data_IF_041402214421
#
_entry.id   IF_041402214421
#
_cell.length_a   1.000
_cell.length_b   1.000
_cell.length_c   1.000
_cell.angle_alpha   90.00
_cell.angle_beta   90.00
_cell.angle_gamma   90.00
#
_symmetry.space_group_name_H-M   'P 1'
#
loop_
_entity.id
_entity.type
_entity.pdbx_description
1 polymer ?
#
# COMPACT_ATOMS: atom_id res chain seq x y z
N UNK A 1 -49.20 9.66 34.36
CA UNK A 1 -47.89 10.62 33.95
C UNK A 1 -47.88 10.21 32.09
N UNK A 2 -47.33 10.48 31.29
CA UNK A 2 -47.18 10.34 29.64
C UNK A 2 -45.43 10.60 29.84
N UNK A 3 -45.18 9.08 29.88
CA UNK A 3 -43.52 8.80 30.33
C UNK A 3 -42.84 9.56 29.49
N UNK A 4 -43.20 9.49 28.17
CA UNK A 4 -42.35 10.27 26.78
C UNK A 4 -42.82 12.22 27.23
N UNK A 5 -43.69 12.55 27.62
CA UNK A 5 -43.84 13.86 27.96
C UNK A 5 -42.62 14.22 28.75
N UNK A 6 -42.06 13.47 30.07
CA UNK A 6 -41.36 13.46 30.92
C UNK A 6 -40.02 13.40 30.35
N UNK A 7 -39.62 12.13 29.60
CA UNK A 7 -38.50 12.20 29.23
C UNK A 7 -38.24 13.43 28.23
N UNK A 8 -39.21 14.04 27.60
CA UNK A 8 -38.72 14.52 26.36
C UNK A 8 -38.80 16.20 26.88
N UNK A 9 -39.06 16.47 28.43
CA UNK A 9 -38.76 17.61 28.87
C UNK A 9 -37.48 17.32 29.95
N UNK A 10 -37.36 16.51 30.14
CA UNK A 10 -35.87 16.21 31.00
C UNK A 10 -34.50 15.99 29.94
N UNK A 11 -34.61 15.57 28.83
CA UNK A 11 -33.80 14.94 27.83
C UNK A 11 -32.57 16.01 27.39
N UNK A 12 -31.41 15.54 28.28
CA UNK A 12 -30.34 16.09 27.29
C UNK A 12 -30.34 15.81 26.08
N UNK A 13 -29.79 15.83 25.25
CA UNK A 13 -29.57 15.78 23.63
C UNK A 13 -28.44 15.69 23.30
N UNK A 14 -27.47 14.43 23.38
CA UNK A 14 -26.38 14.28 23.16
C UNK A 14 -25.99 14.12 21.15
N UNK A 15 -27.54 14.52 20.50
CA UNK A 15 -27.28 14.90 19.16
C UNK A 15 -25.69 15.83 18.57
N UNK A 16 -24.99 15.22 17.94
CA UNK A 16 -23.69 15.68 17.77
C UNK A 16 -23.58 16.03 15.95
N UNK A 17 -24.72 15.67 15.58
CA UNK A 17 -24.76 16.21 13.75
C UNK A 17 -26.15 16.50 13.25
N UNK A 18 -26.56 17.37 12.72
CA UNK A 18 -27.54 17.26 11.67
C UNK A 18 -27.60 17.24 10.38
N UNK A 19 -28.13 16.07 9.69
CA UNK A 19 -27.93 16.10 8.19
C UNK A 19 -27.70 14.84 7.82
N UNK A 20 -27.59 14.84 6.85
CA UNK A 20 -27.28 13.06 5.99
C UNK A 20 -26.34 12.23 6.77
N UNK A 21 -26.54 10.90 6.67
CA UNK A 21 -25.42 10.16 7.16
C UNK A 21 -23.64 10.63 6.62
N UNK A 22 -23.90 10.90 5.38
CA UNK A 22 -22.94 11.31 4.28
C UNK A 22 -21.77 12.70 4.30
N UNK A 23 -22.52 13.38 5.50
CA UNK A 23 -22.55 14.61 5.66
C UNK A 23 -21.89 14.46 7.17
N UNK A 24 -22.30 13.71 8.06
CA UNK A 24 -21.50 13.55 9.15
C UNK A 24 -19.40 13.55 8.87
N UNK A 25 -19.07 12.93 8.00
CA UNK A 25 -17.46 12.81 7.96
C UNK A 25 -17.25 13.98 7.39
N UNK A 26 -17.82 14.64 6.43
CA UNK A 26 -17.33 15.82 6.01
C UNK A 26 -17.71 16.81 7.50
N UNK A 27 -18.02 17.21 7.49
CA UNK A 27 -18.41 17.88 8.89
C UNK A 27 -17.15 17.87 9.93
N UNK A 28 -17.76 16.73 10.32
CA UNK A 28 -16.43 16.04 11.65
C UNK A 28 -15.11 16.05 11.38
N UNK A 29 -14.72 16.09 10.24
CA UNK A 29 -12.97 16.75 9.64
C UNK A 29 -12.73 18.03 9.64
N UNK A 30 -13.85 18.68 8.79
CA UNK A 30 -14.16 20.25 8.38
C UNK A 30 -13.32 21.10 10.35
N UNK A 31 -14.50 20.10 10.95
CA UNK A 31 -14.58 20.83 12.20
C UNK A 31 -13.13 20.62 13.20
N UNK A 32 -12.27 19.52 12.97
CA UNK A 32 -11.13 18.86 13.39
C UNK A 32 -9.89 20.30 13.04
N UNK A 33 -10.20 20.26 11.55
CA UNK A 33 -9.15 21.12 11.01
C UNK A 33 -9.50 22.79 11.89
N UNK A 34 -10.58 23.10 11.74
CA UNK A 34 -11.60 24.43 11.52
C UNK A 34 -10.56 25.02 13.79
N UNK A 35 -10.79 23.93 14.49
CA UNK A 35 -10.66 23.76 15.81
C UNK A 35 -9.26 23.69 16.11
N UNK A 36 -8.23 23.50 15.24
CA UNK A 36 -7.14 22.60 15.55
C UNK A 36 -5.95 23.94 16.39
N UNK A 37 -6.35 25.02 15.57
CA UNK A 37 -5.41 26.50 15.71
C UNK A 37 -5.53 27.24 17.05
N UNK A 38 -6.77 26.58 17.51
CA UNK A 38 -7.63 27.48 18.34
C UNK A 38 -7.39 26.49 20.04
N UNK A 39 -7.13 25.37 19.80
CA UNK A 39 -7.46 24.47 20.49
C UNK A 39 -6.07 23.74 20.76
N UNK A 40 -5.05 23.72 19.67
CA UNK A 40 -3.89 23.17 19.79
C UNK A 40 -3.00 24.02 19.42
N UNK A 41 -2.80 25.06 18.93
CA UNK A 41 -1.73 25.36 18.72
C UNK A 41 -1.08 25.12 17.26
N UNK A 42 -2.22 24.23 16.67
CA UNK A 42 -1.70 23.76 15.29
C UNK A 42 -2.20 23.82 13.83
N UNK A 43 -1.51 23.57 12.87
CA UNK A 43 -1.98 23.83 11.49
C UNK A 43 -1.72 22.60 11.21
N UNK A 44 -3.02 22.04 10.42
CA UNK A 44 -2.41 21.03 9.68
C UNK A 44 -2.65 21.15 8.02
N UNK A 45 -1.03 21.29 7.02
CA UNK A 45 -0.67 21.47 6.36
C UNK A 45 -1.11 20.23 5.10
N UNK A 46 -1.25 19.23 5.67
CA UNK A 46 -1.90 18.07 4.74
C UNK A 46 -3.22 17.59 4.80
N UNK A 47 -3.88 16.80 4.22
CA UNK A 47 -4.90 16.10 4.29
C UNK A 47 -4.76 14.95 3.76
N UNK A 48 -4.59 13.99 5.11
CA UNK A 48 -4.05 12.47 5.24
C UNK A 48 -5.46 11.91 5.65
N UNK A 49 -6.82 12.03 5.35
CA UNK A 49 -8.11 11.36 5.79
C UNK A 49 -8.63 10.71 4.72
N UNK A 50 -8.15 9.26 4.23
CA UNK A 50 -8.53 8.34 3.41
C UNK A 50 -10.25 7.74 4.16
N UNK A 51 -11.53 8.10 3.99
CA UNK A 51 -12.77 7.61 3.69
C UNK A 51 -13.69 7.96 2.41
N UNK A 52 -15.19 7.25 2.50
CA UNK A 52 -15.82 7.42 1.32
C UNK A 52 -16.31 8.74 1.24
N UNK A 53 -15.81 9.78 1.69
CA UNK A 53 -16.31 11.28 1.80
C UNK A 53 -15.05 12.18 0.91
N UNK A 54 -13.92 11.61 0.65
CA UNK A 54 -13.07 12.26 0.28
C UNK A 54 -12.60 13.17 -0.54
N UNK A 55 -13.80 12.96 -1.29
CA UNK A 55 -13.89 14.47 -2.32
C UNK A 55 -14.80 15.15 -1.91
N UNK A 56 -15.49 15.02 -1.26
CA UNK A 56 -16.82 15.75 -0.49
C UNK A 56 -15.86 16.84 0.64
N UNK A 57 -15.04 16.15 1.40
CA UNK A 57 -14.48 16.99 2.46
C UNK A 57 -13.11 17.78 2.08
N UNK A 58 -12.16 17.30 0.10
CA UNK A 58 -11.53 18.20 -0.17
C UNK A 58 -12.17 19.24 -0.80
N UNK A 59 -13.04 19.13 -1.27
CA UNK A 59 -14.35 20.52 -1.98
C UNK A 59 -14.70 21.70 -0.73
N UNK A 60 -14.92 20.79 0.52
CA UNK A 60 -14.99 21.73 1.43
C UNK A 60 -13.79 22.56 2.21
N UNK A 61 -12.95 22.16 2.47
CA UNK A 61 -11.74 22.71 3.17
C UNK A 61 -10.96 23.64 1.76
N UNK A 62 -11.12 23.38 0.51
CA UNK A 62 -11.08 24.76 -0.74
C UNK A 62 -11.77 25.52 -0.70
N UNK A 63 -13.02 25.33 -0.25
CA UNK A 63 -14.41 26.58 -0.84
C UNK A 63 -14.12 27.39 0.98
N UNK A 64 -13.78 26.49 2.44
CA UNK A 64 -13.80 27.02 3.21
C UNK A 64 -12.43 26.71 4.20
N UNK A 65 -11.34 27.63 3.69
CA UNK A 65 -10.07 27.54 4.20
C UNK A 65 -10.29 27.74 5.79
N UNK A 66 -9.40 26.45 6.51
CA UNK A 66 -9.78 26.65 7.57
C UNK A 66 -8.76 27.28 8.14
N UNK A 67 -7.62 27.66 7.18
CA UNK A 67 -6.70 28.71 7.46
C UNK A 67 -6.21 29.51 6.89
N UNK A 68 -5.67 30.67 6.93
CA UNK A 68 -5.55 31.69 5.64
C UNK A 68 -4.10 32.23 5.44
N UNK A 69 -3.80 31.24 5.88
CA UNK A 69 -1.69 31.22 5.53
C UNK A 69 -1.88 29.95 5.08
N UNK A 70 -2.47 28.55 4.94
CA UNK A 70 -1.61 27.31 4.90
C UNK A 70 -2.82 26.85 3.75
N UNK A 71 -2.43 26.50 2.60
CA UNK A 71 -3.06 25.57 1.97
C UNK A 71 -2.95 24.02 1.77
N UNK A 72 -3.80 23.80 2.10
CA UNK A 72 -4.36 22.05 2.74
C UNK A 72 -3.63 20.67 1.49
N UNK A 73 -2.69 20.28 1.06
CA UNK A 73 -2.59 19.28 0.00
C UNK A 73 -3.02 17.69 0.53
N UNK A 74 -4.36 17.79 -0.39
CA UNK A 74 -4.72 15.84 -0.44
C UNK A 74 -3.49 14.91 -0.60
N UNK A 75 -2.94 13.96 0.57
CA UNK A 75 -2.34 12.93 -0.16
C UNK A 75 -2.62 11.86 0.02
N UNK A 76 -2.27 10.92 -0.89
CA UNK A 76 -2.65 9.73 -1.23
C UNK A 76 -2.44 8.41 -0.92
N UNK A 77 -3.09 7.13 -0.47
CA UNK A 77 -2.19 5.58 -0.13
C UNK A 77 -1.75 5.39 -1.36
N UNK A 78 -0.60 4.78 -0.95
CA UNK A 78 0.21 4.44 -2.37
C UNK A 78 -0.22 2.92 -3.19
N UNK A 79 -0.87 2.19 -2.12
CA UNK A 79 -1.45 1.47 -2.93
C UNK A 79 -2.76 1.53 -3.84
N UNK A 80 -3.43 2.57 -3.28
CA UNK A 80 -4.43 3.41 -4.27
C UNK A 80 -3.89 3.47 -5.56
N UNK A 81 -3.28 4.88 -5.06
CA UNK A 81 -2.48 5.59 -6.17
C UNK A 81 -1.96 5.00 -7.46
N UNK A 82 -0.63 3.38 -6.68
CA UNK A 82 -0.40 2.72 -8.14
C UNK A 82 -1.42 1.87 -8.30
N UNK A 83 -3.00 2.03 -8.37
CA UNK A 83 -3.73 1.29 -9.08
C UNK A 83 -3.73 1.94 -9.88
N UNK A 84 -3.76 3.10 -10.18
CA UNK A 84 -3.90 3.89 -11.47
C UNK A 84 -3.25 3.95 -12.65
N UNK A 85 -1.94 3.37 -12.36
CA UNK A 85 -1.45 3.13 -13.03
C UNK A 85 -1.67 1.55 -13.96
N UNK A 86 -2.00 0.40 -12.91
CA UNK A 86 -3.05 -0.67 -13.60
C UNK A 86 -4.52 -0.30 -14.16
N UNK A 87 -5.16 0.39 -13.93
CA UNK A 87 -6.58 0.64 -14.96
C UNK A 87 -6.35 1.49 -15.89
N UNK A 88 -5.18 2.65 -15.98
CA UNK A 88 -4.97 3.22 -17.20
C UNK A 88 -4.17 3.06 -18.38
N UNK A 89 -3.49 2.05 -18.34
CA UNK A 89 -2.73 1.25 -19.07
C UNK A 89 -4.16 -0.46 -19.36
N UNK A 90 -4.65 -0.99 -18.56
CA UNK A 90 -5.91 -1.74 -19.01
C UNK A 90 -7.25 -0.70 -19.56
N UNK A 91 -7.62 0.37 -19.63
CA UNK A 91 -8.19 0.93 -20.21
C UNK A 91 -7.48 1.47 -21.53
N UNK A 92 -6.15 2.24 -21.99
CA UNK A 92 -5.98 2.38 -23.26
C UNK A 92 -5.94 0.76 -23.48
N UNK A 93 -5.26 -0.08 -23.43
CA UNK A 93 -5.44 -1.61 -23.94
C UNK A 93 -7.19 -2.12 -24.80
N UNK A 94 -7.51 -1.38 -23.87
CA UNK A 94 -9.20 -1.56 -24.04
C UNK A 94 -9.52 -0.57 -25.20
N UNK A 95 -9.40 0.66 -25.28
CA UNK A 95 -9.91 1.29 -26.06
C UNK A 95 -9.02 1.41 -27.20
N UNK A 96 -7.75 0.69 -27.42
CA UNK A 96 -7.18 0.64 -28.68
C UNK A 96 -7.34 -0.58 -29.04
N UNK A 97 -7.92 -1.54 -28.62
CA UNK A 97 -8.45 -3.12 -29.13
C UNK A 97 -8.44 -2.95 -30.43
N UNK A 98 -8.95 -2.39 -31.37
CA UNK A 98 -9.37 -1.76 -32.84
C UNK A 98 -8.14 -1.06 -33.86
N UNK A 99 -7.54 -0.50 -32.84
CA UNK A 99 -6.39 0.06 -33.59
C UNK A 99 -5.20 -0.63 -34.21
N UNK A 100 -4.75 -0.47 -35.50
CA UNK A 100 -3.34 -1.27 -35.91
C UNK A 100 -2.34 -0.53 -35.19
N UNK A 101 -1.15 -1.21 -34.40
CA UNK A 101 -0.28 -0.19 -33.89
C UNK A 101 0.95 -1.24 -34.07
N UNK A 102 2.26 -0.79 -34.63
CA UNK A 102 2.84 -1.32 -34.76
C UNK A 102 2.59 -2.61 -35.82
N UNK A 103 1.79 -2.53 -37.09
CA UNK A 103 1.35 -3.53 -37.54
C UNK A 103 0.45 -4.58 -37.31
N UNK A 104 0.58 -4.81 -35.80
CA UNK A 104 -0.67 -5.38 -35.47
C UNK A 104 -2.34 -4.51 -34.94
N UNK A 105 -3.11 -5.56 -34.42
CA UNK A 105 -4.02 -4.95 -33.84
C UNK A 105 -3.90 -5.03 -32.37
N UNK A 106 -4.30 -3.70 -31.64
CA UNK A 106 -4.19 -3.32 -30.56
C UNK A 106 -2.70 -3.71 -30.02
N UNK A 107 -2.71 -2.83 -28.51
CA UNK A 107 -1.37 -3.32 -27.66
C UNK A 107 -1.27 -4.27 -27.01
N UNK A 108 -2.53 -5.06 -26.68
CA UNK A 108 -2.23 -6.15 -25.65
C UNK A 108 -1.64 -7.22 -26.33
N UNK A 109 -1.37 -8.52 -25.61
CA UNK A 109 -1.18 -9.68 -26.18
C UNK A 109 0.13 -10.06 -26.42
N UNK A 110 0.90 -11.38 -26.72
CA UNK A 110 2.20 -12.29 -26.76
C UNK A 110 3.39 -11.00 -27.13
N UNK A 111 4.57 -11.18 -26.33
CA UNK A 111 5.18 -10.16 -26.87
C UNK A 111 4.71 -8.42 -27.09
N UNK A 112 4.18 -8.44 -26.35
CA UNK A 112 2.92 -6.76 -25.97
C UNK A 112 2.97 -6.71 -25.06
N UNK A 113 2.18 -5.31 -24.72
CA UNK A 113 1.47 -5.35 -23.45
C UNK A 113 -0.29 -6.82 -22.51
N UNK A 114 0.86 -7.57 -21.76
CA UNK A 114 0.10 -8.21 -21.25
C UNK A 114 -0.50 -7.59 -20.20
N UNK A 115 -1.15 -8.58 -19.48
CA UNK A 115 -2.54 -8.13 -18.06
C UNK A 115 -1.40 -8.82 -16.84
N UNK A 116 -0.24 -9.69 -17.30
CA UNK A 116 1.09 -9.43 -16.05
C UNK A 116 2.11 -8.49 -16.59
N UNK A 117 2.44 -7.85 -17.45
CA UNK A 117 3.01 -6.97 -17.39
C UNK A 117 2.24 -5.39 -17.15
N UNK A 118 1.16 -5.60 -17.18
CA UNK A 118 0.68 -4.40 -16.55
C UNK A 118 0.40 -4.41 -15.30
N UNK A 119 -0.04 -5.46 -14.27
CA UNK A 119 0.43 -6.03 -12.87
C UNK A 119 2.22 -5.42 -12.68
N UNK A 120 2.89 -5.84 -13.45
CA UNK A 120 4.02 -5.34 -12.81
C UNK A 120 4.86 -4.07 -13.17
N UNK A 121 3.81 -3.07 -14.33
CA UNK A 121 4.12 -2.05 -14.33
C UNK A 121 3.59 -1.13 -12.95
N UNK A 122 2.52 -1.18 -12.56
CA UNK A 122 1.70 -1.26 -10.66
C UNK A 122 3.00 -1.45 -9.87
N UNK A 123 3.22 -2.66 -9.97
CA UNK A 123 4.89 -3.21 -8.86
C UNK A 123 5.80 -2.06 -8.95
N UNK A 124 6.66 -1.85 -10.22
CA UNK A 124 7.27 -1.38 -10.36
C UNK A 124 6.85 0.36 -10.36
N UNK A 125 6.19 0.76 -10.20
CA UNK A 125 5.81 2.23 -9.92
C UNK A 125 5.00 2.40 -8.87
N UNK A 126 4.83 1.26 -7.97
CA UNK A 126 4.90 1.48 -6.48
C UNK A 126 6.16 1.59 -5.91
N UNK A 127 7.08 0.55 -6.52
CA UNK A 127 8.31 0.55 -5.73
C UNK A 127 9.17 2.00 -6.08
N UNK A 128 8.99 2.51 -6.91
CA UNK A 128 9.45 3.88 -7.58
C UNK A 128 9.21 5.16 -6.49
N UNK A 129 8.01 5.28 -6.11
CA UNK A 129 7.85 5.57 -5.03
C UNK A 129 7.79 5.65 -3.65
N UNK A 130 7.91 4.15 -3.71
CA UNK A 130 8.14 3.97 -1.89
C UNK A 130 10.02 4.00 -2.05
N UNK A 131 11.12 4.01 -2.58
CA UNK A 131 12.31 3.98 -2.46
C UNK A 131 12.23 5.60 -2.13
N UNK A 132 11.70 6.82 -3.22
CA UNK A 132 11.89 7.67 -3.03
C UNK A 132 10.83 8.27 -2.22
N UNK A 133 10.59 8.33 -1.44
CA UNK A 133 9.35 9.22 -0.69
C UNK A 133 10.09 10.41 -0.58
N UNK A 134 11.28 11.00 -0.01
CA UNK A 134 11.96 12.37 0.31
C UNK A 134 12.43 13.04 -0.99
N UNK A 135 12.17 12.63 -2.08
CA UNK A 135 12.92 13.31 -3.03
C UNK A 135 11.51 13.02 -4.42
N UNK A 136 11.11 14.32 -4.21
CA UNK A 136 10.41 14.49 -6.00
C UNK A 136 10.78 13.88 -7.03
N UNK A 137 12.60 14.99 -7.38
CA UNK A 137 12.74 14.91 -8.61
C UNK A 137 13.58 13.08 -8.97
N UNK A 138 13.81 12.77 -7.64
CA UNK A 138 14.07 11.01 -7.86
C UNK A 138 13.29 10.25 -8.00
N UNK A 139 11.79 10.82 -7.76
CA UNK A 139 10.80 9.55 -7.47
C UNK A 139 10.28 9.82 -9.13
N UNK A 140 10.04 10.99 -10.02
CA UNK A 140 10.32 11.11 -10.98
C UNK A 140 11.10 10.72 -12.17
N UNK A 141 12.50 11.08 -11.30
CA UNK A 141 13.24 10.02 -12.55
C UNK A 141 13.28 8.47 -12.80
N UNK A 142 12.74 8.00 -11.15
CA UNK A 142 12.36 6.41 -11.38
C UNK A 142 10.98 6.06 -11.32
N UNK A 143 10.05 6.63 -11.82
CA UNK A 143 8.83 6.48 -12.41
C UNK A 143 9.55 6.41 -13.82
N UNK A 144 10.10 6.94 -14.84
CA UNK A 144 10.22 7.26 -15.84
C UNK A 144 11.62 6.05 -16.66
N UNK A 145 12.51 5.71 -15.64
CA UNK A 145 13.28 5.10 -15.59
C UNK A 145 12.81 3.37 -15.93
N UNK A 146 11.65 3.11 -15.17
CA UNK A 146 10.23 2.39 -15.99
C UNK A 146 10.42 2.03 -16.98
N UNK A 147 9.85 3.54 -17.84
CA UNK A 147 8.83 3.23 -19.60
C UNK A 147 10.45 3.17 -20.18
N UNK A 148 11.52 4.04 -19.79
CA UNK A 148 12.74 3.78 -20.77
C UNK A 148 13.53 2.75 -20.45
N UNK A 149 13.22 1.94 -19.59
CA UNK A 149 13.97 0.39 -19.53
C UNK A 149 12.94 -0.28 -20.25
N UNK A 150 12.09 -0.04 -19.97
CA UNK A 150 11.15 -1.06 -21.28
C UNK A 150 11.16 -0.89 -22.31
N UNK A 151 11.56 0.70 -23.21
CA UNK A 151 11.57 0.92 -24.30
C UNK A 151 12.99 1.15 -25.00
N UNK A 152 13.97 0.27 -24.01
CA UNK A 152 15.84 0.08 -24.80
C UNK A 152 15.59 -1.33 -25.23
N UNK A 153 16.34 -0.94 -26.22
CA UNK A 153 16.74 -2.06 -27.43
C UNK A 153 17.96 -2.01 -27.57
N UNK A 154 18.50 -2.86 -28.44
CA UNK A 154 19.92 -3.17 -28.62
C UNK A 154 20.44 -1.87 -29.72
N UNK A 155 19.85 -1.55 -30.01
CA UNK A 155 20.03 -0.84 -31.24
C UNK A 155 20.19 0.68 -30.16
N UNK A 156 19.23 0.82 -29.55
CA UNK A 156 18.77 2.44 -28.51
C UNK A 156 18.75 2.22 -27.54
N UNK A 157 19.89 1.31 -26.17
CA UNK A 157 19.96 1.24 -25.23
C UNK A 157 19.72 3.03 -24.31
N UNK A 158 18.81 2.68 -23.51
CA UNK A 158 17.97 3.93 -22.60
C UNK A 158 18.18 3.60 -21.01
N UNK A 159 19.43 3.44 -20.51
CA UNK A 159 19.48 2.84 -19.24
C UNK A 159 20.43 4.14 -18.06
N UNK A 160 20.29 5.04 -18.80
CA UNK A 160 20.76 6.55 -17.67
C UNK A 160 19.98 6.67 -16.34
N UNK A 161 18.70 6.63 -16.31
CA UNK A 161 17.83 6.75 -15.36
C UNK A 161 17.90 5.35 -14.35
N UNK A 162 18.51 3.94 -14.92
CA UNK A 162 18.36 2.64 -13.91
C UNK A 162 19.43 2.52 -13.02
N UNK A 163 19.19 1.95 -12.18
CA UNK A 163 20.06 1.25 -10.79
C UNK A 163 20.55 0.14 -11.18
N UNK A 164 21.95 -0.20 -10.73
CA UNK A 164 22.38 -1.73 -10.82
C UNK A 164 21.98 -2.51 -10.10
N UNK A 165 20.65 -2.05 -8.98
CA UNK A 165 20.16 -3.35 -8.39
C UNK A 165 19.12 -4.18 -9.40
N UNK A 166 18.40 -3.43 -10.37
CA UNK A 166 17.27 -4.45 -11.07
C UNK A 166 18.07 -4.14 -12.38
N UNK A 167 18.96 -3.63 -13.06
CA UNK A 167 19.26 -3.15 -14.18
C UNK A 167 19.95 -4.27 -14.77
N UNK A 168 19.92 -5.76 -15.78
CA UNK A 168 20.70 -6.12 -16.31
C UNK A 168 21.76 -5.94 -17.33
N UNK A 169 21.60 -4.81 -17.82
CA UNK A 169 22.47 -4.10 -18.90
C UNK A 169 23.25 -3.11 -18.12
N UNK A 170 23.23 -2.53 -17.17
CA UNK A 170 23.97 -2.04 -15.69
C UNK A 170 25.13 -3.40 -15.53
N UNK A 171 24.65 -4.26 -14.73
CA UNK A 171 25.12 -5.42 -14.49
C UNK A 171 25.93 -6.33 -15.36
N UNK A 172 25.45 -6.22 -16.78
CA UNK A 172 26.65 -6.93 -17.65
C UNK A 172 28.08 -5.94 -18.12
N UNK A 173 27.39 -4.56 -17.99
CA UNK A 173 28.90 -3.91 -18.08
C UNK A 173 29.71 -3.37 -16.63
N UNK A 174 29.26 -3.51 -15.33
CA UNK A 174 30.09 -3.73 -14.53
C UNK A 174 30.59 -5.14 -14.89
N UNK A 175 30.31 -6.52 -14.68
CA UNK A 175 31.23 -7.70 -14.60
C UNK A 175 31.58 -7.37 -15.76
N UNK A 176 31.75 -7.43 -17.02
CA UNK A 176 32.35 -7.26 -18.57
C UNK A 176 33.71 -6.11 -17.98
N UNK A 177 33.31 -5.37 -17.23
CA UNK A 177 34.78 -4.35 -16.74
C UNK A 177 35.79 -4.91 -15.68
N UNK A 178 35.29 -6.15 -14.83
CA UNK A 178 36.08 -6.88 -13.70
C UNK A 178 37.50 -7.59 -14.68
N UNK A 179 37.99 -6.90 -14.94
CA UNK A 179 39.31 -7.27 -15.78
C UNK A 179 40.40 -8.40 -14.58
N UNK A 180 40.56 -9.72 -15.13
CA UNK A 180 40.96 -10.70 -15.00
C UNK A 180 42.18 -10.97 -13.35
N UNK A 181 42.11 -10.64 -12.82
CA UNK A 181 43.33 -10.83 -11.63
C UNK A 181 43.33 -12.20 -11.18
N UNK A 182 44.16 -12.84 -11.77
CA UNK A 182 44.31 -14.44 -11.73
C UNK A 182 44.42 -14.70 -10.05
N UNK A 183 43.73 -15.65 -10.03
CA UNK A 183 43.80 -16.50 -8.70
C UNK A 183 43.52 -18.26 -8.86
N UNK A 184 43.97 -18.83 -9.17
CA UNK A 184 43.72 -20.51 -9.26
C UNK A 184 42.68 -21.50 -9.36
N UNK A 185 41.93 -21.84 -10.52
CA UNK A 185 41.64 -23.60 -10.85
C UNK A 185 40.25 -23.47 -10.32
N UNK A 186 39.04 -22.69 -10.82
CA UNK A 186 37.86 -23.37 -11.40
C UNK A 186 37.50 -22.46 -12.98
N UNK A 187 37.44 -23.13 -13.57
CA UNK A 187 37.23 -23.10 -15.00
C UNK A 187 35.83 -23.12 -15.11
N UNK A 188 34.94 -22.06 -14.55
CA UNK A 188 33.77 -21.34 -14.96
C UNK A 188 34.09 -21.20 -16.34
N UNK A 189 33.48 -21.33 -17.32
CA UNK A 189 33.57 -20.96 -18.47
C UNK A 189 32.24 -19.59 -18.67
N UNK A 190 32.88 -18.69 -18.03
CA UNK A 190 31.70 -17.07 -18.18
C UNK A 190 32.33 -16.83 -19.69
N UNK A 191 30.94 -16.61 -20.51
CA UNK A 191 31.77 -16.07 -22.06
C UNK A 191 31.99 -14.68 -21.71
N UNK A 192 33.70 -14.32 -22.20
CA UNK A 192 33.61 -12.88 -22.03
C UNK A 192 33.03 -12.50 -23.77
N UNK A 193 32.04 -11.38 -23.57
CA UNK A 193 31.85 -10.66 -24.46
C UNK A 193 30.58 -11.42 -25.63
N UNK A 194 29.68 -12.04 -24.60
CA UNK A 194 28.26 -11.60 -24.89
C UNK A 194 27.15 -10.50 -24.82
N UNK A 195 27.09 -9.34 -25.94
CA UNK A 195 26.28 -8.39 -26.02
C UNK A 195 25.14 -8.77 -24.96
N UNK A 196 24.84 -7.85 -24.51
CA UNK A 196 23.57 -7.37 -23.67
C UNK A 196 22.24 -7.68 -24.35
N UNK A 197 21.48 -8.79 -24.16
CA UNK A 197 19.96 -8.62 -25.28
C UNK A 197 18.94 -8.22 -24.86
N UNK A 198 18.44 -7.36 -25.10
CA UNK A 198 17.51 -6.98 -25.03
C UNK A 198 16.08 -7.45 -25.08
N UNK A 199 15.88 -8.30 -25.92
CA UNK A 199 14.83 -9.02 -26.94
C UNK A 199 13.83 -9.82 -25.83
N UNK A 200 14.97 -10.10 -24.44
CA UNK A 200 13.62 -10.99 -23.51
C UNK A 200 12.94 -10.20 -22.11
N UNK A 201 13.04 -8.74 -22.87
CA UNK A 201 12.43 -7.80 -21.79
C UNK A 201 11.89 -6.61 -22.26
N UNK A 202 12.39 -5.93 -23.39
CA UNK A 202 11.75 -5.10 -24.20
C UNK A 202 10.05 -4.80 -24.26
N UNK A 203 9.04 -4.01 -24.89
CA UNK A 203 7.94 -3.49 -25.02
C UNK A 203 8.13 -2.98 -26.56
N UNK A 204 7.16 -3.61 -28.04
CA UNK A 204 7.64 -2.64 -29.17
C UNK A 204 7.44 -1.15 -29.11
N UNK A 205 8.22 -0.22 -29.33
CA UNK A 205 8.42 1.14 -29.51
C UNK A 205 6.93 1.57 -29.83
N UNK A 206 6.04 0.78 -30.96
CA UNK A 206 4.53 1.37 -31.24
C UNK A 206 3.82 0.90 -29.65
N UNK A 207 3.88 0.06 -28.89
CA UNK A 207 3.45 -0.31 -27.63
C UNK A 207 3.86 0.84 -26.89
N UNK A 208 5.28 1.21 -26.59
CA UNK A 208 5.75 2.24 -25.66
C UNK A 208 5.03 3.70 -25.59
N UNK A 209 5.31 4.14 -27.07
CA UNK A 209 4.48 5.30 -27.78
C UNK A 209 2.89 5.55 -26.87
N UNK A 210 2.48 4.35 -27.32
CA UNK A 210 0.90 4.77 -26.70
C UNK A 210 0.57 4.45 -25.58
N UNK A 211 1.64 4.02 -24.62
CA UNK A 211 1.26 4.22 -22.93
C UNK A 211 1.71 4.93 -22.80
N UNK A 212 2.90 6.19 -22.78
CA UNK A 212 3.59 7.06 -22.75
C UNK A 212 2.83 8.13 -22.26
N UNK A 213 1.42 8.44 -22.57
CA UNK A 213 0.62 9.26 -22.06
C UNK A 213 0.61 9.00 -20.57
N UNK A 214 -0.24 7.70 -20.39
CA UNK A 214 -0.21 7.33 -18.71
C UNK A 214 0.74 7.79 -17.46
N UNK A 215 2.34 7.53 -18.40
CA UNK A 215 3.28 8.31 -18.14
C UNK A 215 3.72 9.43 -17.41
N UNK A 216 3.21 9.94 -18.79
CA UNK A 216 3.37 11.85 -18.52
C UNK A 216 1.96 12.51 -17.54
N UNK A 217 0.80 11.67 -17.66
CA UNK A 217 0.27 11.94 -16.36
C UNK A 217 0.42 11.19 -14.93
N UNK A 218 1.18 10.28 -14.96
CA UNK A 218 1.84 9.84 -13.57
C UNK A 218 2.90 9.93 -13.12
N UNK A 219 3.76 10.53 -13.77
CA UNK A 219 5.17 11.02 -13.34
C UNK A 219 4.57 12.50 -13.22
N UNK A 220 3.70 12.86 -13.24
CA UNK A 220 3.57 14.35 -13.68
C UNK A 220 4.03 15.15 -12.02
N UNK A 221 4.72 16.42 -11.43
CA UNK A 221 5.04 16.34 -10.18
C UNK A 221 3.74 16.65 -9.40
N UNK A 222 2.75 17.15 -9.75
CA UNK A 222 1.85 17.24 -9.17
C UNK A 222 0.92 15.97 -8.38
N UNK A 223 0.86 15.30 -9.50
CA UNK A 223 0.59 14.29 -9.09
C UNK A 223 1.11 13.09 -8.28
N UNK A 224 2.70 13.17 -8.20
CA UNK A 224 3.54 12.43 -7.67
C UNK A 224 3.52 13.09 -5.88
N UNK A 225 3.48 14.33 -5.81
CA UNK A 225 3.23 15.43 -4.84
C UNK A 225 2.66 14.36 -3.73
N UNK A 226 1.48 13.91 -4.16
CA UNK A 226 0.19 13.23 -3.31
C UNK A 226 0.71 12.12 -2.76
N UNK A 227 1.65 11.68 -2.90
CA UNK A 227 2.58 10.29 -2.27
C UNK A 227 3.88 10.66 -2.00
N UNK A 228 4.70 11.63 -1.87
CA UNK A 228 5.61 11.87 -1.29
C UNK A 228 4.88 11.78 0.14
N UNK A 229 6.13 11.25 0.78
CA UNK A 229 6.08 10.68 2.45
C UNK A 229 5.60 9.14 2.24
N UNK A 230 5.15 8.66 1.00
CA UNK A 230 5.12 7.16 0.81
C UNK A 230 3.94 6.74 1.88
N UNK A 231 2.76 7.27 2.17
CA UNK A 231 1.83 7.53 3.16
C UNK A 231 0.95 6.00 2.51
N UNK A 232 0.60 5.17 3.70
CA UNK A 232 -0.55 3.66 3.40
C UNK A 232 -1.72 3.69 4.59
N UNK A 233 -2.69 3.59 4.43
CA UNK A 233 -3.82 3.38 5.17
C UNK A 233 -4.02 2.13 5.96
N UNK A 234 -3.01 1.04 5.44
CA UNK A 234 -3.43 -0.40 6.07
C UNK A 234 -3.50 -0.44 7.69
N UNK A 235 -2.29 0.51 8.15
CA UNK A 235 -2.63 0.73 9.50
C UNK A 235 -3.91 0.79 10.08
N UNK A 236 -4.77 1.85 9.43
CA UNK A 236 -5.67 2.91 9.98
C UNK A 236 -7.31 1.72 9.52
N UNK A 237 -6.96 1.16 8.70
CA UNK A 237 -7.91 0.36 7.88
C UNK A 237 -7.91 -0.92 9.20
N UNK A 238 -6.96 -1.72 9.12
CA UNK A 238 -6.64 -2.47 10.26
C UNK A 238 -7.24 -2.18 11.98
N UNK A 239 -6.65 -1.39 12.51
CA UNK A 239 -7.65 -0.48 13.28
C UNK A 239 -8.83 -0.33 13.03
N UNK A 240 -9.45 0.23 12.28
CA UNK A 240 -11.10 0.17 11.97
C UNK A 240 -11.76 -0.51 11.91
N UNK A 241 -11.22 -1.54 11.46
CA UNK A 241 -11.75 -3.34 11.12
C UNK A 241 -12.17 -3.85 12.57
N UNK A 242 -10.88 -3.31 13.73
CA UNK A 242 -11.33 -4.00 15.40
C UNK A 242 -12.39 -2.75 15.69
N UNK A 243 -12.15 -1.37 15.61
CA UNK A 243 -13.46 -0.92 16.38
C UNK A 243 -14.43 -0.60 15.31
N UNK A 244 -14.86 -1.50 14.30
CA UNK A 244 -16.35 -1.54 14.06
C UNK A 244 -16.95 -2.92 14.65
N UNK A 245 -15.64 -3.47 15.26
CA UNK A 245 -16.45 -4.83 16.12
C UNK A 245 -16.91 -4.35 17.30
N UNK A 246 -16.65 -3.49 17.57
CA UNK A 246 -17.00 -3.04 19.37
C UNK A 246 -18.27 -1.95 19.12
N UNK A 247 -18.50 -1.07 18.10
CA UNK A 247 -19.20 -0.27 17.46
C UNK A 247 -19.28 -0.09 16.34
N UNK A 248 -20.48 -0.46 15.46
CA UNK A 248 -20.87 -1.16 14.33
C UNK A 248 -21.34 0.11 13.91
N UNK A 249 -21.35 0.39 12.50
CA UNK A 249 -21.53 1.58 11.88
C UNK A 249 -23.47 2.12 11.42
N UNK A 250 -24.08 0.68 11.60
CA UNK A 250 -25.22 0.61 11.54
C UNK A 250 -26.01 1.09 12.63
N UNK A 251 -25.61 1.28 14.05
CA UNK A 251 -26.32 1.70 15.23
C UNK A 251 -26.19 2.93 15.40
N UNK A 252 -26.73 3.44 16.39
CA UNK A 252 -26.38 5.06 17.03
C UNK A 252 -25.96 4.66 18.36
N UNK A 253 -24.92 5.42 18.76
CA UNK A 253 -24.41 5.19 20.10
C UNK A 253 -24.24 6.49 20.52
N UNK A 254 -23.94 7.08 22.08
CA UNK A 254 -23.77 7.66 22.63
C UNK A 254 -22.38 8.35 22.48
N UNK A 255 -21.89 9.32 22.97
CA UNK A 255 -20.17 9.62 23.16
C UNK A 255 -19.49 8.56 23.86
N UNK A 256 -19.91 8.44 25.28
CA UNK A 256 -19.42 7.53 26.25
C UNK A 256 -19.37 6.05 25.63
N UNK A 257 -20.15 5.58 24.67
CA UNK A 257 -20.47 4.24 24.31
C UNK A 257 -19.30 4.41 23.04
N UNK A 258 -18.98 5.08 22.20
CA UNK A 258 -17.96 5.59 21.50
C UNK A 258 -16.79 5.44 21.89
N UNK A 259 -16.48 6.43 23.03
CA UNK A 259 -15.13 6.67 23.66
C UNK A 259 -14.86 5.16 24.32
N UNK A 260 -15.50 4.37 25.01
CA UNK A 260 -15.43 2.87 26.00
C UNK A 260 -14.81 1.48 24.84
N UNK A 261 -16.10 1.70 23.74
CA UNK A 261 -15.57 0.80 22.08
C UNK A 261 -14.32 1.52 21.77
N UNK A 262 -13.86 2.59 21.75
CA UNK A 262 -12.57 3.11 20.52
C UNK A 262 -11.21 3.01 21.69
N UNK A 263 -11.33 2.81 23.42
CA UNK A 263 -10.32 2.70 24.30
C UNK A 263 -10.32 0.77 24.21
N UNK A 264 -11.48 0.11 24.46
CA UNK A 264 -11.34 -1.19 23.97
C UNK A 264 -10.82 -1.68 22.87
N UNK A 265 -11.09 -1.23 21.68
CA UNK A 265 -10.55 -1.48 20.46
C UNK A 265 -8.84 -0.80 20.23
N UNK A 266 -8.17 0.15 20.67
CA UNK A 266 -7.09 0.40 21.08
C UNK A 266 -6.12 -1.43 22.00
N UNK A 267 -6.80 -1.34 22.98
CA UNK A 267 -6.28 -2.69 23.81
C UNK A 267 -6.22 -3.87 23.35
N UNK A 268 -7.50 -4.16 22.28
CA UNK A 268 -7.28 -5.42 21.85
C UNK A 268 -6.31 -5.29 20.27
N UNK A 269 -6.27 -4.12 19.95
CA UNK A 269 -5.27 -4.06 19.04
C UNK A 269 -3.63 -4.28 19.01
N UNK A 270 -3.26 -3.53 20.06
CA UNK A 270 -2.10 -3.39 20.32
C UNK A 270 -1.49 -4.98 21.57
N UNK A 271 -2.56 -4.89 22.31
CA UNK A 271 -2.12 -5.68 23.24
C UNK A 271 -3.07 -7.11 23.44
N UNK A 272 -3.84 -7.37 22.57
CA UNK A 272 -4.89 -8.37 22.36
C UNK A 272 -5.69 -8.57 23.01
N UNK A 273 -6.85 -9.68 22.94
CA UNK A 273 -7.92 -9.45 23.59
C UNK A 273 -8.35 -9.58 24.89
N UNK A 274 -7.16 -10.40 25.74
CA UNK A 274 -6.80 -10.61 26.89
C UNK A 274 -6.73 -9.33 27.54
N UNK A 275 -6.36 -8.42 27.21
CA UNK A 275 -6.04 -6.80 27.79
C UNK A 275 -7.53 -6.45 28.19
N UNK A 276 -8.61 -6.81 27.51
CA UNK A 276 -9.98 -6.18 27.97
C UNK A 276 -10.30 -6.86 29.16
N UNK A 277 -9.51 -8.39 29.63
CA UNK A 277 -10.53 -8.62 30.76
C UNK A 277 -10.47 -7.76 32.24
N UNK A 278 -9.15 -7.45 32.36
CA UNK A 278 -9.61 -6.62 33.28
C UNK A 278 -10.29 -5.49 33.55
N UNK A 279 -10.30 -5.14 32.27
CA UNK A 279 -11.58 -3.89 32.04
C UNK A 279 -12.93 -4.57 32.52
N UNK A 280 -13.13 -5.51 32.32
CA UNK A 280 -14.27 -6.56 32.16
C UNK A 280 -14.35 -6.78 34.33
N UNK A 281 -13.28 -7.61 34.74
CA UNK A 281 -13.11 -7.45 35.85
C UNK A 281 -13.45 -6.30 36.47
N UNK A 282 -13.15 -4.91 36.52
CA UNK A 282 -13.17 -3.78 36.85
C UNK A 282 -14.54 -3.23 36.90
N UNK A 283 -15.84 -3.56 36.09
CA UNK A 283 -16.45 -3.15 35.36
C UNK A 283 -17.69 -3.92 36.12
N UNK A 284 -17.39 -5.31 36.09
CA UNK A 284 -18.27 -6.49 36.95
C UNK A 284 -17.85 -6.48 38.54
N UNK A 285 -17.28 -6.13 38.97
CA UNK A 285 -17.12 -6.77 40.59
C UNK A 285 -16.43 -7.45 40.60
N UNK A 286 -15.62 -8.56 39.96
CA UNK A 286 -15.44 -10.02 39.44
C UNK A 286 -13.65 -10.05 38.81
N UNK A 287 -13.60 -11.26 38.14
CA UNK A 287 -12.28 -11.64 38.12
C UNK A 287 -12.58 -11.27 36.46
N UNK A 288 -13.80 -11.16 35.69
CA UNK A 288 -13.86 -11.15 34.50
C UNK A 288 -14.54 -12.95 33.91
N UNK A 289 -14.36 -13.32 34.71
CA UNK A 289 -15.29 -15.33 34.79
C UNK A 289 -14.34 -16.09 33.80
N UNK A 290 -14.11 -17.05 34.19
CA UNK A 290 -13.23 -18.20 33.64
C UNK A 290 -13.30 -18.66 32.30
N UNK A 291 -14.94 -18.57 31.43
CA UNK A 291 -14.71 -18.51 29.99
C UNK A 291 -14.84 -17.78 29.33
N UNK A 292 -14.57 -16.07 30.10
CA UNK A 292 -14.34 -14.82 29.52
C UNK A 292 -12.33 -15.30 29.32
N UNK A 293 -12.18 -15.65 29.89
CA UNK A 293 -10.81 -15.86 29.78
C UNK A 293 -10.35 -16.55 28.70
N UNK A 294 -10.43 -17.89 28.58
CA UNK A 294 -10.49 -18.78 27.47
C UNK A 294 -11.27 -18.02 26.29
N UNK A 295 -12.22 -17.60 26.31
CA UNK A 295 -12.83 -16.76 24.66
C UNK A 295 -11.72 -15.69 24.50
N UNK A 296 -11.16 -14.95 25.28
CA UNK A 296 -10.54 -14.34 24.94
C UNK A 296 -9.02 -14.47 24.11
N UNK A 297 -8.41 -15.53 24.97
CA UNK A 297 -7.52 -16.50 24.86
C UNK A 297 -7.71 -17.14 23.29
N UNK A 298 -8.59 -17.67 23.18
CA UNK A 298 -8.81 -18.59 21.71
C UNK A 298 -9.10 -17.00 20.61
N UNK A 299 -9.43 -15.90 20.61
CA UNK A 299 -9.53 -15.16 19.76
C UNK A 299 -8.12 -14.17 19.47
N UNK A 300 -7.19 -14.41 20.40
CA UNK A 300 -5.58 -13.32 20.49
C UNK A 300 -4.63 -15.25 19.44
N UNK A 301 -5.30 -16.07 20.17
CA UNK A 301 -4.88 -17.14 19.35
C UNK A 301 -4.91 -17.64 17.89
N UNK A 302 -6.18 -17.00 16.96
CA UNK A 302 -6.47 -17.03 16.06
C UNK A 302 -5.96 -15.83 15.38
N UNK A 303 -5.53 -14.96 15.79
CA UNK A 303 -5.59 -13.62 15.24
C UNK A 303 -3.93 -13.87 15.14
N UNK A 304 -3.20 -14.47 15.78
CA UNK A 304 -1.87 -14.53 15.55
C UNK A 304 -1.62 -15.83 14.31
N UNK A 305 -2.32 -16.78 14.26
CA UNK A 305 -2.29 -17.95 13.27
C UNK A 305 -2.96 -17.53 11.88
N UNK A 306 -3.53 -16.40 11.76
CA UNK A 306 -3.89 -15.73 10.63
C UNK A 306 -2.90 -14.50 10.30
N UNK A 307 -2.19 -14.23 10.88
CA UNK A 307 -0.88 -13.63 10.35
C UNK A 307 -0.10 -14.13 10.38
N UNK A 308 0.57 -15.31 11.00
CA UNK A 308 1.82 -16.45 10.55
C UNK A 308 1.09 -17.18 9.20
N UNK A 309 -0.11 -17.14 8.64
CA UNK A 309 -0.54 -17.90 7.60
C UNK A 309 0.02 -17.21 6.31
N UNK A 310 -0.72 -15.84 6.53
CA UNK A 310 -0.56 -14.67 5.53
C UNK A 310 1.15 -14.55 5.21
N UNK A 311 1.81 -14.49 6.72
CA UNK A 311 3.52 -14.60 6.31
C UNK A 311 3.73 -16.12 5.23
N UNK A 312 3.23 -16.96 6.08
CA UNK A 312 3.92 -18.01 4.97
C UNK A 312 3.21 -18.30 3.78
N UNK A 313 1.97 -17.58 3.56
CA UNK A 313 1.29 -17.22 2.20
C UNK A 313 2.42 -16.61 1.05
N UNK A 314 2.89 -15.39 1.85
CA UNK A 314 4.15 -14.67 1.02
C UNK A 314 5.09 -15.05 0.79
N UNK A 315 5.74 -16.19 1.99
CA UNK A 315 7.26 -16.67 1.72
C UNK A 315 7.04 -17.81 1.00
N UNK A 316 5.80 -18.43 0.87
CA UNK A 316 5.79 -19.37 0.13
C UNK A 316 5.58 -19.11 -1.65
N UNK A 317 4.80 -17.88 -1.72
CA UNK A 317 4.61 -17.43 -3.00
C UNK A 317 5.99 -16.86 -3.88
N UNK A 318 6.95 -15.75 -2.52
CA UNK A 318 8.05 -15.49 -2.84
C UNK A 318 9.11 -17.04 -3.05
N UNK A 319 9.18 -18.14 -2.04
CA UNK A 319 10.24 -19.40 -2.45
C UNK A 319 9.70 -19.48 -4.45
N UNK A 320 7.96 -19.75 -3.90
CA UNK A 320 7.97 -20.61 -5.88
C UNK A 320 7.79 -20.37 -7.14
N UNK A 321 8.38 -18.58 -6.60
CA UNK A 321 8.89 -17.46 -7.98
C UNK A 321 10.31 -18.02 -7.82
N UNK A 322 11.10 -17.88 -6.53
CA UNK A 322 12.44 -18.21 -6.71
C UNK A 322 12.81 -19.60 -7.06
N UNK A 323 12.24 -20.23 -6.63
CA UNK A 323 11.86 -22.14 -7.19
C UNK A 323 11.47 -22.03 -8.72
N UNK A 324 10.71 -20.91 -8.66
CA UNK A 324 10.43 -21.40 -10.54
C UNK A 324 11.56 -20.45 -11.77
N UNK A 325 12.26 -19.66 -11.12
CA UNK A 325 13.60 -19.28 -11.21
C UNK A 325 14.73 -20.06 -11.45
N UNK A 326 15.16 -20.84 -10.06
CA UNK A 326 15.99 -21.91 -10.03
C UNK A 326 15.76 -23.21 -10.76
N UNK A 327 14.66 -23.47 -10.58
CA UNK A 327 13.97 -25.03 -11.25
C UNK A 327 14.05 -24.68 -13.41
N UNK A 328 14.34 -23.53 -13.82
CA UNK A 328 14.67 -23.52 -14.77
C UNK A 328 16.28 -23.38 -15.24
N UNK A 329 17.05 -23.52 -14.03
CA UNK A 329 18.62 -23.73 -14.13
C UNK A 329 19.25 -24.82 -13.54
N UNK A 330 18.02 -25.41 -12.82
CA UNK A 330 18.67 -26.96 -11.84
C UNK A 330 18.05 -28.39 -12.14
N UNK A 331 17.61 -28.80 -14.26
CA UNK A 331 17.11 -30.11 -14.28
C UNK A 331 18.90 -30.49 -14.39
N UNK A 332 19.57 -30.88 -13.39
CA UNK A 332 20.43 -32.05 -12.71
C UNK A 332 20.69 -31.54 -11.55
N UNK A 333 20.98 -32.88 -10.59
CA UNK A 333 21.41 -33.02 -9.52
C UNK A 333 20.69 -32.98 -7.93
N UNK A 334 19.93 -34.24 -8.06
CA UNK A 334 19.78 -34.99 -6.64
C UNK A 334 20.10 -34.62 -4.83
N UNK A 335 18.87 -34.89 -4.58
CA UNK A 335 19.11 -35.24 -3.19
C UNK A 335 19.43 -34.41 -2.04
N UNK A 336 19.28 -34.56 -0.53
CA UNK A 336 18.49 -34.96 0.19
C UNK A 336 18.06 -33.81 1.60
N UNK A 337 17.13 -34.36 2.51
CA UNK A 337 16.99 -34.28 3.56
C UNK A 337 17.00 -32.95 4.70
N UNK A 338 15.61 -33.31 5.54
CA UNK A 338 15.64 -32.85 6.87
C UNK A 338 16.15 -31.04 7.26
N UNK A 339 15.07 -30.28 7.74
CA UNK A 339 15.49 -29.42 8.79
C UNK A 339 14.11 -29.02 9.78
N UNK A 340 13.95 -29.50 11.19
CA UNK A 340 13.37 -28.85 11.84
C UNK A 340 13.50 -27.37 12.17
N UNK A 341 12.93 -26.82 11.89
CA UNK A 341 13.09 -25.29 12.58
C UNK A 341 12.56 -24.91 14.13
N UNK A 342 13.02 -24.22 15.01
CA UNK A 342 13.35 -23.73 16.05
C UNK A 342 12.71 -22.32 16.23
N UNK A 343 11.26 -22.47 16.97
CA UNK A 343 10.81 -20.99 17.34
C UNK A 343 11.76 -19.88 17.44
N UNK A 344 11.95 -18.75 17.11
CA UNK A 344 12.11 -17.43 17.73
C UNK A 344 11.39 -16.55 17.91
N UNK A 345 11.48 -16.57 19.61
CA UNK A 345 10.39 -15.84 20.62
C UNK A 345 10.74 -14.25 20.88
N UNK A 346 11.08 -13.77 19.80
CA UNK A 346 12.09 -12.07 19.52
C UNK A 346 11.37 -11.24 19.64
N UNK A 347 9.17 -11.57 19.10
CA UNK A 347 8.30 -10.11 19.20
C UNK A 347 8.00 -9.53 20.12
N UNK A 348 8.24 -8.11 20.53
CA UNK A 348 7.76 -7.33 21.22
C UNK A 348 6.82 -6.43 20.25
N UNK A 349 5.32 -6.21 20.70
CA UNK A 349 4.26 -5.73 20.43
C UNK A 349 4.81 -4.20 20.86
N UNK A 350 4.66 -3.02 20.07
CA UNK A 350 4.78 -1.71 19.95
C UNK A 350 5.90 -1.00 19.70
N UNK A 351 7.13 -1.89 19.15
CA UNK A 351 8.31 -1.25 18.51
C UNK A 351 8.26 -0.24 16.93
N UNK A 352 7.28 0.67 16.69
CA UNK A 352 7.31 1.72 15.76
C UNK A 352 7.78 3.45 16.31
#
# INVERSE_FOLDING_TARGET
ENKYLNLKANHECELNHRGSSGSMEVEGIYDLFSRSQTKYNVKYTSYRYIGAGDAKVMHKLLHNPPYDDVSIIKIEDINHFSKKMLHRLEKITKDLKTTRIGGKLGIGGHGRLTKEMTIRFKQYYRQAISKNKTDLDEMIRAVWSIWKHKASSNLEPHHEWCSLSFCGYLKSLETGNKTNIYFDFVLYVTRIGDEYDHDGHKLPLAVMKAIRPVFDELAHPDTLRKVINGSSQNANESFHSVLWKFAPKNRYSSGAVIDLCAALAVLSYNDGNQSIVPVIAEMTGGDGGFYTHIGMKRFDEKRIYREHNQKRGKVNKSITTTVTSTLQLENLMIVDNNNQEQFDDSYMPGAY
#
